data_IF_430408040894
#
_entry.id   IF_430408040894
#
_cell.length_a   1.000
_cell.length_b   1.000
_cell.length_c   1.000
_cell.angle_alpha   90.00
_cell.angle_beta   90.00
_cell.angle_gamma   90.00
#
_symmetry.space_group_name_H-M   'P 1'
#
loop_
_entity.id
_entity.type
_entity.pdbx_description
1 polymer ?
#
# COMPACT_ATOMS: atom_id res chain seq x y z
N UNK A 1 25.84 20.11 48.95
CA UNK A 1 25.83 18.65 48.10
C UNK A 1 24.86 19.18 47.01
N UNK A 2 24.89 19.23 45.65
CA UNK A 2 24.43 19.67 44.55
C UNK A 2 24.09 18.42 43.97
N UNK A 3 23.01 17.84 43.62
CA UNK A 3 22.36 16.73 42.26
C UNK A 3 23.03 17.22 41.26
N UNK A 4 23.61 15.73 40.87
CA UNK A 4 24.04 15.29 39.65
C UNK A 4 22.70 14.71 38.77
N UNK A 5 22.48 15.97 38.02
CA UNK A 5 21.62 15.32 36.38
C UNK A 5 22.24 14.76 36.01
N UNK A 6 22.03 13.27 36.02
CA UNK A 6 22.63 12.26 34.85
C UNK A 6 21.38 12.41 33.40
N UNK A 7 21.83 13.22 32.82
CA UNK A 7 20.95 13.32 31.35
C UNK A 7 21.66 11.83 30.27
N UNK A 8 20.40 11.15 30.36
CA UNK A 8 20.32 9.88 29.95
C UNK A 8 20.17 10.10 28.28
N UNK A 9 20.76 10.43 27.53
CA UNK A 9 20.26 10.47 25.73
C UNK A 9 20.36 9.77 25.27
N UNK A 10 19.31 9.13 25.27
CA UNK A 10 19.05 7.78 24.49
C UNK A 10 19.19 8.41 22.61
N UNK A 11 20.11 7.62 22.29
CA UNK A 11 20.27 7.91 20.34
C UNK A 11 19.19 7.28 20.25
N UNK A 12 18.36 7.85 19.61
CA UNK A 12 17.51 7.54 18.58
C UNK A 12 18.04 7.33 17.29
N UNK A 13 18.36 6.02 17.17
CA UNK A 13 18.66 5.49 16.08
C UNK A 13 17.56 6.13 14.38
N UNK A 14 18.11 6.97 13.99
CA UNK A 14 17.52 7.06 12.54
C UNK A 14 17.40 6.22 11.91
N UNK A 15 16.36 6.11 11.12
CA UNK A 15 16.97 4.65 10.60
C UNK A 15 17.26 5.44 9.22
N UNK A 16 18.49 4.53 8.84
CA UNK A 16 19.21 4.85 7.45
C UNK A 16 18.69 4.14 6.40
N UNK A 17 18.41 5.32 5.63
CA UNK A 17 17.57 5.13 4.00
C UNK A 17 18.48 4.13 3.02
N UNK A 18 20.03 3.63 3.76
CA UNK A 18 20.57 2.62 2.86
C UNK A 18 20.61 1.41 3.11
N UNK A 19 19.84 0.77 4.23
CA UNK A 19 20.01 -0.01 5.21
C UNK A 19 18.78 -1.10 4.85
N UNK A 20 17.96 -0.72 3.91
CA UNK A 20 16.25 -1.01 3.72
C UNK A 20 16.91 -2.81 3.05
N UNK A 21 16.95 -3.80 3.13
CA UNK A 21 17.22 -4.98 2.39
C UNK A 21 15.28 -4.95 1.98
N UNK A 22 14.96 -4.92 0.45
CA UNK A 22 14.05 -4.85 0.19
C UNK A 22 13.23 -6.51 0.22
N UNK A 23 12.38 -6.87 0.95
CA UNK A 23 12.25 -7.90 1.22
C UNK A 23 9.87 -7.73 1.21
N UNK A 24 9.15 -8.40 0.72
CA UNK A 24 8.36 -8.57 0.28
C UNK A 24 7.05 -8.62 1.64
N UNK A 25 6.50 -7.77 1.62
CA UNK A 25 5.61 -7.19 2.82
C UNK A 25 4.63 -8.48 2.71
N UNK A 26 4.09 -9.33 1.83
CA UNK A 26 3.14 -10.76 2.09
C UNK A 26 2.13 -10.48 0.92
N UNK A 27 1.85 -9.54 0.26
CA UNK A 27 0.80 -9.44 -0.72
C UNK A 27 0.77 -11.10 -1.56
N UNK A 28 1.70 -11.20 -2.01
CA UNK A 28 2.01 -12.55 -2.91
C UNK A 28 2.01 -13.94 -2.11
N UNK A 29 2.62 -13.58 -0.72
CA UNK A 29 2.66 -15.22 -0.32
C UNK A 29 2.08 -15.31 0.59
N UNK A 30 0.70 -14.14 0.67
CA UNK A 30 -0.38 -14.68 1.77
C UNK A 30 -0.30 -14.06 3.21
N UNK A 31 0.90 -13.57 3.25
CA UNK A 31 1.73 -12.82 4.64
C UNK A 31 0.54 -11.81 5.29
N UNK A 32 0.57 -11.14 4.53
CA UNK A 32 -1.04 -10.06 4.23
C UNK A 32 -2.27 -10.90 3.95
N UNK A 33 -2.90 -10.85 4.70
CA UNK A 33 -4.04 -11.74 4.83
C UNK A 33 -5.21 -10.73 4.15
N UNK A 34 -6.20 -11.92 3.95
CA UNK A 34 -7.29 -11.09 3.12
C UNK A 34 -8.13 -10.53 4.04
N UNK A 35 -8.24 -10.21 5.71
CA UNK A 35 -8.91 -9.27 6.32
C UNK A 35 -8.10 -8.04 6.54
N UNK A 36 -6.88 -8.10 6.05
CA UNK A 36 -6.41 -6.68 5.81
C UNK A 36 -6.13 -5.64 4.33
N UNK A 37 -6.76 -6.66 3.95
CA UNK A 37 -7.18 -5.70 2.06
C UNK A 37 -8.58 -5.83 2.35
N UNK A 38 -9.12 -4.52 2.41
CA UNK A 38 -10.19 -3.52 1.71
C UNK A 38 -10.29 -2.82 0.71
N UNK A 39 -11.40 -2.39 0.68
CA UNK A 39 -11.99 -1.45 -0.46
C UNK A 39 -12.92 -0.25 -0.52
N UNK A 40 -12.69 0.89 -1.01
CA UNK A 40 -13.77 1.62 -0.89
C UNK A 40 -15.14 1.05 -1.47
N UNK A 41 -15.10 0.25 -2.58
CA UNK A 41 -16.55 -0.62 -3.09
C UNK A 41 -15.87 -1.86 -4.08
N UNK A 42 -16.48 -2.40 -4.53
CA UNK A 42 -16.03 -3.75 -5.55
C UNK A 42 -17.25 -3.83 -6.56
N UNK A 43 -17.00 -3.96 -7.94
CA UNK A 43 -17.93 -4.57 -8.82
C UNK A 43 -18.26 -5.92 -8.40
N UNK A 44 -17.80 -7.14 -8.06
CA UNK A 44 -18.33 -7.79 -7.12
C UNK A 44 -17.00 -8.90 -6.31
N UNK A 45 -17.71 -8.73 -5.18
CA UNK A 45 -16.80 -9.31 -3.87
C UNK A 45 -16.25 -10.60 -4.54
N UNK A 46 -16.67 -11.34 -5.26
CA UNK A 46 -16.28 -12.86 -5.29
C UNK A 46 -15.23 -12.73 -6.29
N UNK A 47 -15.24 -12.28 -7.14
CA UNK A 47 -14.52 -12.75 -8.62
C UNK A 47 -13.55 -11.54 -8.39
N UNK A 48 -13.98 -10.20 -8.12
CA UNK A 48 -12.99 -8.98 -8.50
C UNK A 48 -12.90 -8.22 -7.30
N UNK A 49 -13.06 -8.72 -5.75
CA UNK A 49 -12.61 -8.83 -4.46
C UNK A 49 -11.49 -7.68 -3.99
N UNK A 50 -11.09 -7.24 -3.19
CA UNK A 50 -9.96 -6.56 -2.22
C UNK A 50 -8.99 -7.61 -2.55
N UNK A 51 -9.28 -8.79 -1.61
CA UNK A 51 -8.81 -9.65 -1.38
C UNK A 51 -7.70 -10.40 -2.40
N UNK A 52 -8.53 -10.61 -3.79
CA UNK A 52 -8.35 -11.60 -4.89
C UNK A 52 -7.22 -10.27 -5.75
N UNK A 53 -6.90 -9.34 -5.21
CA UNK A 53 -5.82 -8.12 -5.36
C UNK A 53 -4.35 -8.37 -5.35
N UNK A 54 -4.15 -9.64 -5.55
CA UNK A 54 -2.51 -9.93 -5.07
C UNK A 54 -1.82 -10.53 -6.15
N UNK A 55 -0.79 -10.10 -6.82
CA UNK A 55 0.45 -10.09 -7.35
C UNK A 55 0.75 -11.36 -7.56
N UNK A 56 1.09 -11.41 -8.70
CA UNK A 56 1.40 -12.72 -9.73
C UNK A 56 0.50 -13.93 -9.03
N UNK A 57 -0.76 -13.26 -8.74
CA UNK A 57 -1.50 -14.45 -8.59
C UNK A 57 -3.03 -13.95 -9.53
N UNK A 58 -3.38 -15.31 -9.83
CA UNK A 58 -5.03 -15.46 -10.79
C UNK A 58 -5.93 -15.87 -9.74
N UNK A 59 -6.24 -16.13 -8.37
CA UNK A 59 -6.97 -16.27 -7.63
C UNK A 59 -7.89 -15.49 -7.99
N UNK A 60 -9.51 -16.28 -8.36
CA UNK A 60 -10.65 -15.74 -9.14
C UNK A 60 -10.54 -15.11 -10.09
N UNK A 61 -10.14 -13.55 -10.33
CA UNK A 61 -10.14 -13.00 -11.55
C UNK A 61 -8.88 -12.01 -11.33
N UNK A 62 -8.12 -12.35 -10.31
CA UNK A 62 -6.36 -11.98 -10.19
C UNK A 62 -6.80 -10.52 -9.89
N UNK A 63 -7.11 -9.92 -9.43
CA UNK A 63 -7.59 -8.29 -9.63
C UNK A 63 -8.85 -7.79 -8.45
N UNK A 64 -8.81 -6.74 -7.62
CA UNK A 64 -10.04 -6.18 -7.67
C UNK A 64 -10.51 -5.18 -8.72
N UNK A 65 -11.90 -4.76 -8.78
CA UNK A 65 -12.27 -3.86 -9.81
C UNK A 65 -13.29 -2.95 -9.03
N UNK A 66 -13.47 -1.63 -8.85
CA UNK A 66 -14.08 -0.51 -8.56
C UNK A 66 -15.83 -1.19 -8.74
N UNK A 67 -16.80 -0.54 -8.16
CA UNK A 67 -17.91 -0.72 -8.60
C UNK A 67 -18.63 0.19 -9.43
N UNK A 68 -18.21 1.60 -9.32
CA UNK A 68 -18.52 2.43 -10.49
C UNK A 68 -17.05 2.08 -12.02
N UNK A 69 -17.56 2.97 -12.74
CA UNK A 69 -16.67 2.87 -13.95
C UNK A 69 -15.69 4.21 -13.17
N UNK A 70 -14.53 4.12 -13.59
CA UNK A 70 -13.52 5.68 -13.48
C UNK A 70 -13.15 6.36 -13.74
N UNK A 71 -13.67 7.93 -13.50
CA UNK A 71 -13.78 8.68 -13.72
C UNK A 71 -13.08 9.78 -13.42
N UNK A 72 -12.87 10.92 -13.93
CA UNK A 72 -12.11 12.61 -13.33
C UNK A 72 -12.30 12.67 -11.95
N UNK A 73 -13.29 12.51 -11.81
CA UNK A 73 -14.15 12.73 -10.52
C UNK A 73 -14.28 11.76 -9.13
N UNK A 74 -14.23 10.35 -10.43
CA UNK A 74 -14.61 8.69 -9.01
C UNK A 74 -13.43 9.30 -7.98
N UNK A 75 -13.27 8.54 -6.70
CA UNK A 75 -12.77 7.94 -5.66
C UNK A 75 -12.57 6.94 -5.12
N UNK A 76 -11.89 5.87 -5.94
CA UNK A 76 -12.14 4.92 -4.98
C UNK A 76 -10.83 4.15 -4.47
N UNK A 77 -10.63 3.69 -3.43
CA UNK A 77 -9.00 3.06 -2.82
C UNK A 77 -9.33 1.65 -2.64
N UNK A 78 -8.26 0.76 -2.73
CA UNK A 78 -7.68 -0.28 -2.04
C UNK A 78 -6.86 0.14 -0.89
N UNK A 79 -7.10 -0.26 0.11
CA UNK A 79 -6.51 -0.43 1.49
C UNK A 79 -5.85 -1.42 1.97
N UNK A 80 -4.56 -1.45 2.47
CA UNK A 80 -3.99 -2.50 2.90
C UNK A 80 -3.94 -2.26 4.11
N UNK A 81 -4.01 -2.53 5.34
CA UNK A 81 -3.74 -2.35 6.88
C UNK A 81 -2.57 -3.50 7.05
N UNK A 82 -1.46 -2.71 7.35
CA UNK A 82 -0.31 -3.29 7.69
C UNK A 82 0.46 -3.87 9.23
N UNK A 83 -1.10 -3.67 9.81
CA UNK A 83 -1.40 -3.52 11.90
C UNK A 83 0.37 -3.35 12.36
N UNK A 84 1.12 -3.17 11.80
CA UNK A 84 2.50 -2.84 11.97
C UNK A 84 3.09 -1.35 11.55
N UNK A 85 3.87 -0.68 12.02
CA UNK A 85 5.08 0.14 11.24
C UNK A 85 5.54 -0.50 9.95
N UNK A 86 5.54 -0.20 9.03
CA UNK A 86 6.82 -0.43 7.89
C UNK A 86 6.82 0.68 7.60
N UNK A 87 8.23 0.32 7.22
CA UNK A 87 9.45 1.02 6.03
C UNK A 87 8.81 0.75 4.14
N UNK A 88 8.02 1.39 3.82
CA UNK A 88 7.68 0.98 2.99
C UNK A 88 8.61 1.58 1.52
N UNK A 89 9.26 1.02 1.13
CA UNK A 89 10.37 1.12 0.02
C UNK A 89 9.49 1.57 -1.41
N UNK A 90 9.10 0.19 -2.02
CA UNK A 90 8.52 0.33 -3.13
C UNK A 90 6.39 -0.07 -3.33
N UNK A 91 5.99 -0.08 -4.29
CA UNK A 91 4.83 -0.51 -4.27
C UNK A 91 5.09 -1.15 -5.90
N UNK A 92 4.87 -2.72 -5.93
CA UNK A 92 4.74 -3.52 -7.06
C UNK A 92 3.07 -3.42 -7.84
N UNK A 93 2.73 -2.75 -9.10
CA UNK A 93 1.25 -3.01 -9.69
C UNK A 93 1.36 -3.77 -10.31
N UNK A 94 -0.13 -4.61 -10.92
CA UNK A 94 0.11 -5.43 -12.33
C UNK A 94 -1.53 -5.34 -12.28
N UNK A 95 -1.51 -5.30 -13.41
CA UNK A 95 -3.30 -5.75 -14.38
C UNK A 95 -4.06 -6.96 -14.65
N UNK A 96 -4.93 -6.78 -14.68
CA UNK A 96 -5.45 -7.94 -15.07
C UNK A 96 -5.56 -8.70 -15.98
N UNK A 97 -5.00 -9.80 -15.85
CA UNK A 97 -5.11 -11.50 -17.07
C UNK A 97 -6.19 -11.60 -17.53
N UNK A 98 -6.99 -12.22 -16.74
CA UNK A 98 -8.21 -12.55 -17.14
C UNK A 98 -7.97 -14.10 -18.71
N UNK A 99 -7.49 -14.82 -18.11
CA UNK A 99 -6.68 -15.91 -19.14
C UNK A 99 -5.73 -15.24 -20.16
N UNK A 100 -5.80 -13.89 -20.53
CA UNK A 100 -5.05 -13.89 -22.07
C UNK A 100 -6.17 -12.59 -22.34
N UNK A 101 -7.13 -12.05 -21.87
CA UNK A 101 -8.07 -11.66 -22.78
C UNK A 101 -8.17 -10.10 -21.72
N UNK A 102 -7.88 -10.07 -20.38
CA UNK A 102 -7.69 -9.16 -19.64
C UNK A 102 -6.25 -7.79 -20.39
N UNK A 103 -7.30 -6.80 -20.42
CA UNK A 103 -6.27 -5.43 -20.76
C UNK A 103 -6.48 -4.35 -19.92
N UNK A 104 -6.71 -4.37 -18.78
CA UNK A 104 -7.45 -3.96 -17.74
C UNK A 104 -6.04 -3.74 -16.91
N UNK A 105 -5.68 -2.64 -16.74
CA UNK A 105 -4.42 -2.09 -15.87
C UNK A 105 -4.78 -0.64 -15.07
N UNK A 106 -4.20 -0.03 -14.06
CA UNK A 106 -3.95 1.30 -13.92
C UNK A 106 -2.85 1.90 -14.70
N UNK A 107 -2.84 2.98 -15.34
CA UNK A 107 -2.04 4.15 -16.03
C UNK A 107 -1.53 5.02 -14.94
N UNK A 108 -2.29 5.09 -13.67
CA UNK A 108 -1.55 6.20 -12.96
C UNK A 108 -2.70 6.17 -11.73
N UNK A 109 -1.91 6.20 -10.39
CA UNK A 109 -2.31 6.49 -8.72
C UNK A 109 -1.29 7.28 -8.02
N UNK A 110 -2.36 7.18 -6.87
CA UNK A 110 -1.76 8.15 -5.99
C UNK A 110 -1.80 6.89 -4.91
N UNK A 111 -0.88 6.88 -3.66
CA UNK A 111 -0.57 6.52 -2.63
C UNK A 111 -0.93 7.56 -1.57
N UNK A 112 -1.46 7.35 -0.56
CA UNK A 112 -2.14 7.79 0.53
C UNK A 112 -1.78 6.73 1.72
N UNK A 113 -1.22 7.98 2.95
CA UNK A 113 -0.76 6.79 3.64
C UNK A 113 -0.97 7.12 5.59
N UNK A 114 -1.15 6.18 6.59
CA UNK A 114 -1.26 6.57 7.33
C UNK A 114 -0.31 6.37 8.68
N UNK A 115 0.07 6.84 9.61
CA UNK A 115 1.41 7.04 10.87
C UNK A 115 0.33 6.85 11.89
N UNK A 116 1.07 6.40 12.77
CA UNK A 116 0.66 6.26 14.32
C UNK A 116 0.64 7.97 14.62
N UNK A 117 -0.45 8.17 15.31
CA UNK A 117 -0.77 9.47 15.90
C UNK A 117 -0.82 10.57 14.75
N UNK A 118 -1.03 10.26 13.36
CA UNK A 118 -1.10 11.19 12.72
C UNK A 118 -2.37 11.19 11.73
N UNK A 119 -2.46 11.67 10.97
CA UNK A 119 -3.46 11.70 9.38
C UNK A 119 -3.50 11.02 8.51
N UNK A 120 -4.44 10.66 7.89
CA UNK A 120 -3.88 10.60 6.19
C UNK A 120 -3.13 11.47 5.82
N UNK A 121 -1.86 11.04 4.86
CA UNK A 121 -1.37 11.87 4.06
C UNK A 121 -0.89 11.46 2.74
N UNK A 122 -1.12 12.46 1.67
CA UNK A 122 -1.06 12.01 0.35
C UNK A 122 0.84 11.86 0.34
N UNK A 123 0.90 10.79 -0.32
CA UNK A 123 2.67 11.02 -0.50
C UNK A 123 2.66 11.59 -1.91
N UNK A 124 4.10 12.38 -2.09
CA UNK A 124 4.84 13.45 -2.95
C UNK A 124 6.30 13.01 -2.85
N UNK A 125 6.40 12.24 -4.37
CA UNK A 125 8.08 12.21 -4.24
C UNK A 125 8.76 14.06 -4.47
N UNK A 126 9.92 13.87 -3.92
CA UNK A 126 10.61 15.17 -3.94
C UNK A 126 11.37 15.76 -5.46
N UNK A 127 11.20 14.97 -6.38
CA UNK A 127 11.62 15.20 -7.07
C UNK A 127 10.87 14.60 -9.15
N UNK A 128 9.92 13.77 -8.68
CA UNK A 128 9.01 13.45 -10.11
C UNK A 128 9.09 11.78 -10.25
N UNK A 129 9.94 11.38 -9.93
CA UNK A 129 10.29 10.09 -9.93
C UNK A 129 11.22 9.03 -9.07
N UNK A 130 10.92 8.06 -8.76
CA UNK A 130 11.27 6.64 -8.35
C UNK A 130 10.87 7.24 -6.57
N UNK A 131 10.27 6.11 -6.50
CA UNK A 131 9.40 6.24 -4.63
C UNK A 131 10.57 6.03 -3.86
N UNK A 132 10.85 7.51 -3.23
CA UNK A 132 11.36 7.16 -2.03
C UNK A 132 10.52 6.52 -0.29
N UNK A 133 11.63 5.87 0.15
CA UNK A 133 11.03 5.10 1.77
C UNK A 133 10.23 6.29 2.24
N UNK A 134 8.76 5.48 2.63
CA UNK A 134 8.13 6.45 3.78
C UNK A 134 7.36 5.31 4.76
N UNK A 135 7.42 5.51 6.25
CA UNK A 135 6.55 4.66 6.84
C UNK A 135 5.30 4.93 6.96
N UNK A 136 4.98 3.93 7.00
CA UNK A 136 3.43 3.30 7.04
C UNK A 136 2.67 2.22 7.94
N UNK A 137 2.06 2.62 8.52
CA UNK A 137 0.95 1.23 8.85
C UNK A 137 -0.25 0.65 8.33
N UNK A 138 -0.69 1.90 7.80
CA UNK A 138 -1.47 1.47 6.26
C UNK A 138 -1.30 2.02 4.86
N UNK A 139 -1.83 1.30 4.03
CA UNK A 139 -1.34 2.37 2.49
C UNK A 139 -2.57 1.91 2.07
N UNK A 140 -3.18 3.27 1.19
CA UNK A 140 -4.29 3.36 0.35
C UNK A 140 -3.76 3.35 -0.98
N UNK A 141 -3.88 2.83 -2.24
CA UNK A 141 -3.74 3.26 -3.34
C UNK A 141 -4.88 3.91 -3.88
N UNK A 142 -4.74 4.54 -4.93
CA UNK A 142 -6.04 5.11 -5.04
C UNK A 142 -6.82 5.21 -6.80
N UNK A 143 -5.63 3.91 -7.18
CA UNK A 143 -6.33 3.17 -8.36
C UNK A 143 -5.47 1.93 -8.27
N UNK A 144 -5.70 0.65 -8.29
CA UNK A 144 -4.96 -0.49 -8.89
C UNK A 144 -6.02 -1.59 -9.74
N UNK A 145 -6.50 -1.15 -10.97
CA UNK A 145 -7.78 -2.13 -11.05
C UNK A 145 -8.28 -1.82 -12.31
N UNK A 146 -9.03 -3.11 -12.95
CA UNK A 146 -9.57 -2.88 -14.05
C UNK A 146 -10.71 -1.01 -13.39
#
# INVERSE_FOLDING_TARGET
MWPVFVLVLQTVSALRMGECEPSALGMESGAITDAQITASSSFDKQSVGPQNSRIRTELASGAWCPKPQIHSNSYEFLQINLENTYLVTAVETQGRYGNGTGREFVSEYMIDYLRPGSKWIRYRNRTGHTVRCFLSVDLVVDMMFC
#
